data_IF_935986750297
#
_entry.id   IF_935986750297
#
_cell.length_a   1.000
_cell.length_b   1.000
_cell.length_c   1.000
_cell.angle_alpha   90.00
_cell.angle_beta   90.00
_cell.angle_gamma   90.00
#
_symmetry.space_group_name_H-M   'P 1'
#
loop_
_entity.id
_entity.type
_entity.pdbx_description
1 polymer ?
#
# COMPACT_ATOMS: atom_id res chain seq x y z
N UNK A 1 2.11 6.16 11.42
CA UNK A 1 1.56 5.41 12.73
C UNK A 1 2.60 3.82 12.74
N UNK A 2 3.00 4.81 14.01
CA UNK A 2 3.53 2.77 14.57
C UNK A 2 2.44 2.33 15.28
N UNK A 3 2.10 1.44 14.61
CA UNK A 3 0.82 0.30 15.40
C UNK A 3 -0.21 0.17 13.98
N UNK A 4 -0.61 0.87 13.14
CA UNK A 4 -1.95 0.36 12.38
C UNK A 4 -2.51 -1.28 12.35
N UNK A 5 -2.96 -1.79 13.03
CA UNK A 5 -3.24 -3.30 12.18
C UNK A 5 -4.73 -3.15 10.88
N UNK A 6 -4.32 -4.04 10.17
CA UNK A 6 -4.85 -3.91 9.00
C UNK A 6 -6.31 -4.16 9.50
N UNK A 7 -7.16 -3.88 8.83
CA UNK A 7 -8.91 -3.95 9.56
C UNK A 7 -9.23 -5.16 8.83
N UNK A 8 -8.63 -5.77 7.73
CA UNK A 8 -8.79 -7.09 7.17
C UNK A 8 -8.42 -8.40 7.81
N UNK A 9 -6.88 -8.32 8.02
CA UNK A 9 -6.69 -9.61 8.30
C UNK A 9 -5.63 -9.39 9.71
N UNK A 10 -6.53 -8.19 10.41
CA UNK A 10 -6.27 -8.09 11.97
C UNK A 10 -4.71 -7.98 12.10
N UNK A 11 -3.62 -7.87 11.56
CA UNK A 11 -2.28 -8.15 11.15
C UNK A 11 -1.20 -6.68 11.31
N UNK A 12 -0.31 -6.34 11.05
CA UNK A 12 0.95 -5.57 10.65
C UNK A 12 1.20 -6.17 9.26
N UNK A 13 0.37 -6.12 8.63
CA UNK A 13 0.64 -6.69 6.97
C UNK A 13 1.03 -5.19 6.02
N UNK A 14 1.47 -4.01 6.36
CA UNK A 14 1.30 -2.82 5.85
C UNK A 14 3.00 -2.44 5.44
N UNK A 15 3.18 -2.30 4.32
CA UNK A 15 4.78 -1.86 3.13
C UNK A 15 4.75 -0.41 3.02
N UNK A 16 5.83 0.05 2.83
CA UNK A 16 5.72 1.26 1.96
C UNK A 16 6.17 1.34 0.48
N UNK A 17 4.88 2.20 0.09
CA UNK A 17 4.92 2.13 -1.63
C UNK A 17 4.72 3.50 -2.21
N UNK A 18 5.32 3.92 -3.21
CA UNK A 18 5.14 5.09 -3.98
C UNK A 18 3.86 4.68 -4.93
N UNK A 19 2.86 5.63 -4.99
CA UNK A 19 1.96 5.68 -6.30
C UNK A 19 2.14 6.67 -7.22
N UNK A 20 2.55 6.33 -8.23
CA UNK A 20 3.10 7.55 -9.13
C UNK A 20 1.81 8.00 -9.97
N UNK A 21 0.83 7.48 -9.90
CA UNK A 21 -0.42 7.85 -11.02
C UNK A 21 -1.82 7.61 -9.83
N UNK A 22 -1.37 7.89 -8.55
CA UNK A 22 -2.36 7.92 -7.46
C UNK A 22 -3.25 9.22 -7.79
N UNK A 23 -4.69 9.06 -6.85
CA UNK A 23 -5.18 10.28 -7.11
C UNK A 23 -4.44 11.61 -6.53
N UNK A 24 -3.65 11.27 -5.48
CA UNK A 24 -3.10 12.56 -5.21
C UNK A 24 -1.39 11.95 -6.25
N UNK A 25 -0.76 12.59 -7.13
CA UNK A 25 0.31 12.39 -8.22
C UNK A 25 1.33 12.18 -7.53
N UNK A 26 2.11 10.93 -7.24
CA UNK A 26 3.55 11.09 -6.50
C UNK A 26 3.32 10.43 -4.92
N UNK A 27 2.27 10.46 -4.44
CA UNK A 27 1.67 10.06 -3.32
C UNK A 27 2.70 8.81 -2.20
N UNK A 28 3.00 8.79 -1.43
CA UNK A 28 3.83 7.33 -1.03
C UNK A 28 2.78 6.92 0.68
N UNK A 29 3.13 6.22 0.23
CA UNK A 29 2.00 5.77 1.83
C UNK A 29 2.42 3.95 2.26
N UNK A 30 1.39 3.46 3.44
CA UNK A 30 1.67 2.00 3.77
C UNK A 30 0.34 1.65 2.73
N UNK A 31 0.79 0.69 1.85
CA UNK A 31 -0.33 -0.35 1.22
C UNK A 31 0.03 -2.01 2.09
N UNK A 32 -0.67 -2.66 1.95
CA UNK A 32 -1.54 -3.90 2.47
C UNK A 32 -1.01 -4.56 1.89
N UNK A 33 -0.31 -5.83 2.42
CA UNK A 33 -0.45 -6.87 1.81
C UNK A 33 -0.86 -8.07 1.81
N UNK A 34 -2.06 -8.24 2.80
CA UNK A 34 -3.52 -9.08 2.70
C UNK A 34 -4.15 -9.03 1.31
N UNK A 35 -4.88 -10.38 1.02
CA UNK A 35 -5.39 -10.14 -0.28
C UNK A 35 -7.22 -8.86 -0.03
N UNK A 36 -7.57 -8.77 1.44
CA UNK A 36 -8.83 -7.94 1.74
C UNK A 36 -8.04 -5.99 1.57
N UNK A 37 -7.22 -5.94 2.12
CA UNK A 37 -6.23 -4.69 2.17
C UNK A 37 -5.73 -4.09 0.65
N UNK A 38 -5.32 -5.15 0.00
CA UNK A 38 -4.88 -4.87 -1.38
C UNK A 38 -6.08 -4.56 -2.09
N UNK A 39 -6.62 -5.32 -2.43
CA UNK A 39 -9.01 -5.03 -3.01
C UNK A 39 -8.81 -3.65 -2.32
N UNK A 40 -8.41 -3.26 -1.11
CA UNK A 40 -9.16 -2.27 -0.82
C UNK A 40 -8.38 -0.82 -1.71
N UNK A 41 -6.88 -0.93 -1.28
CA UNK A 41 -5.70 -0.34 -1.84
C UNK A 41 -5.69 0.27 -3.27
N UNK A 42 -6.37 -1.08 -4.15
CA UNK A 42 -6.61 -0.76 -5.78
C UNK A 42 -7.95 -0.28 -5.62
N UNK A 43 -9.09 -0.25 -5.01
CA UNK A 43 -10.15 0.50 -5.39
C UNK A 43 -9.91 1.68 -5.11
N UNK A 44 -9.64 2.64 -4.21
CA UNK A 44 -9.01 3.45 -3.25
C UNK A 44 -7.96 4.38 -4.06
N UNK A 45 -7.00 3.99 -4.86
CA UNK A 45 -5.38 4.55 -5.55
C UNK A 45 -5.02 3.82 -6.76
N UNK A 46 -6.28 2.54 -6.87
CA UNK A 46 -5.58 2.18 -8.67
C UNK A 46 -4.39 1.18 -8.18
N UNK A 47 -3.71 1.35 -7.00
CA UNK A 47 -2.52 0.26 -7.19
C UNK A 47 -2.54 -0.29 -5.64
N UNK A 48 -1.47 -1.71 -5.68
CA UNK A 48 -1.78 -2.19 -4.46
C UNK A 48 -0.24 -2.11 -3.97
N UNK A 49 0.52 -2.71 -3.10
CA UNK A 49 2.12 -3.19 -3.19
C UNK A 49 2.90 -3.92 -3.54
N UNK A 50 2.32 -4.29 -4.86
CA UNK A 50 2.80 -5.56 -6.06
C UNK A 50 2.69 -4.77 -7.15
N UNK A 51 1.99 -3.25 -7.39
CA UNK A 51 1.98 -2.80 -8.75
C UNK A 51 2.28 -1.53 -8.52
N UNK A 52 2.61 -1.07 -7.03
CA UNK A 52 3.13 0.53 -6.36
C UNK A 52 4.89 0.21 -6.55
N UNK A 53 5.72 1.18 -6.67
CA UNK A 53 7.08 1.32 -6.61
C UNK A 53 7.23 1.23 -5.20
N UNK A 54 8.46 0.00 -5.14
CA UNK A 54 9.01 0.29 -3.76
C UNK A 54 10.12 1.02 -4.04
N UNK A 55 10.57 2.45 -3.05
CA UNK A 55 11.33 2.99 -3.11
C UNK A 55 12.57 2.46 -2.67
N UNK A 56 12.22 1.53 -1.42
CA UNK A 56 13.34 0.37 -0.66
C UNK A 56 14.34 -0.03 -1.32
N UNK A 57 13.50 -0.62 -2.74
CA UNK A 57 14.26 -2.02 -3.28
C UNK A 57 14.61 -1.22 -4.69
N UNK A 58 15.94 -0.66 -3.75
CA UNK A 58 17.41 -0.50 -4.86
C UNK A 58 18.11 -1.46 -4.77
N UNK A 59 18.50 -1.98 -6.40
CA UNK A 59 19.47 -2.92 -6.92
C UNK A 59 19.95 -2.40 -7.85
#
# INVERSE_FOLDING_TARGET
MAGAYCKFCNQRCFVYRVIPDGPAKGWAGHLATCPGGMAHDRAQTGHDHTTAINPLSNN
#
